data_IF_804067136377
#
_entry.id   IF_804067136377
#
_cell.length_a   1.000
_cell.length_b   1.000
_cell.length_c   1.000
_cell.angle_alpha   90.00
_cell.angle_beta   90.00
_cell.angle_gamma   90.00
#
_symmetry.space_group_name_H-M   'P 1'
#
loop_
_entity.id
_entity.type
_entity.pdbx_description
1 polymer ?
#
# COMPACT_ATOMS: atom_id res chain seq x y z
N UNK A 1 19.88 -11.80 -32.51
CA UNK A 1 19.30 -11.62 -30.61
C UNK A 1 18.45 -11.29 -31.00
N UNK A 2 17.00 -12.20 -30.03
CA UNK A 2 15.93 -11.98 -30.54
C UNK A 2 15.71 -10.68 -28.54
N UNK A 3 15.35 -9.87 -29.10
CA UNK A 3 14.74 -8.85 -27.10
C UNK A 3 13.60 -10.02 -27.19
N UNK A 4 14.23 -9.65 -25.80
CA UNK A 4 13.59 -10.73 -24.88
C UNK A 4 12.31 -9.14 -24.74
N UNK A 5 11.15 -9.20 -25.00
CA UNK A 5 9.84 -8.57 -24.76
C UNK A 5 9.56 -7.84 -23.02
N UNK A 6 9.93 -6.61 -23.41
CA UNK A 6 9.89 -5.72 -21.77
C UNK A 6 8.82 -5.79 -21.30
N UNK A 7 8.84 -6.75 -20.11
CA UNK A 7 7.60 -6.51 -19.63
C UNK A 7 6.86 -5.64 -18.80
N UNK A 8 5.95 -4.57 -19.47
CA UNK A 8 5.57 -3.17 -18.70
C UNK A 8 4.86 -3.92 -17.77
N UNK A 9 4.86 -2.19 -16.92
CA UNK A 9 3.72 -2.01 -15.82
C UNK A 9 2.45 -2.48 -15.86
N UNK A 10 1.68 -2.34 -17.05
CA UNK A 10 0.06 -3.15 -17.19
C UNK A 10 0.14 -4.07 -17.26
N UNK A 11 1.06 -4.93 -18.25
CA UNK A 11 1.49 -6.57 -18.37
C UNK A 11 1.98 -7.16 -16.99
N UNK A 12 2.59 -6.62 -16.11
CA UNK A 12 3.10 -7.23 -14.54
C UNK A 12 1.50 -7.36 -14.00
N UNK A 13 0.88 -6.32 -13.59
CA UNK A 13 -0.33 -5.77 -13.18
C UNK A 13 -1.46 -6.68 -13.91
N UNK A 14 -1.56 -6.60 -14.84
CA UNK A 14 -2.61 -7.48 -15.25
C UNK A 14 -2.70 -9.19 -14.91
N UNK A 15 -0.98 -9.42 -15.09
CA UNK A 15 -0.69 -10.84 -14.46
C UNK A 15 -0.84 -10.91 -13.48
N UNK A 16 -1.18 -10.10 -12.34
CA UNK A 16 -1.05 -10.04 -10.85
C UNK A 16 -2.52 -10.28 -10.72
N UNK A 17 -3.34 -9.28 -10.88
CA UNK A 17 -4.58 -9.38 -11.26
C UNK A 17 -5.33 -10.78 -11.71
N UNK A 18 -4.65 -11.05 -12.56
CA UNK A 18 -5.47 -12.75 -13.10
C UNK A 18 -4.91 -13.79 -12.06
N UNK A 19 -3.68 -13.40 -11.52
CA UNK A 19 -3.15 -15.18 -10.71
C UNK A 19 -4.68 -14.26 -9.35
N UNK A 20 -4.60 -13.63 -8.97
CA UNK A 20 -5.39 -12.80 -7.73
C UNK A 20 -6.76 -13.68 -8.19
N UNK A 21 -7.19 -13.40 -8.87
CA UNK A 21 -8.99 -13.63 -9.31
C UNK A 21 -8.77 -15.11 -9.28
N UNK A 22 -8.14 -15.76 -10.34
CA UNK A 22 -8.14 -17.12 -10.38
C UNK A 22 -8.27 -18.06 -9.03
N UNK A 23 -7.65 -17.33 -7.87
CA UNK A 23 -7.79 -17.93 -6.46
C UNK A 23 -8.18 -17.34 -5.45
N UNK A 24 -9.19 -16.26 -5.49
CA UNK A 24 -9.90 -15.44 -4.88
C UNK A 24 -10.38 -16.05 -3.44
N UNK A 25 -11.38 -17.43 -3.84
CA UNK A 25 -12.04 -17.96 -2.29
C UNK A 25 -10.77 -18.65 -1.71
N UNK A 26 -9.82 -19.07 -2.31
CA UNK A 26 -8.46 -19.50 -1.23
C UNK A 26 -8.00 -18.72 -0.52
N UNK A 27 -7.45 -16.88 -0.72
CA UNK A 27 -7.31 -16.10 -0.94
C UNK A 27 -8.09 -15.28 0.66
N UNK A 28 -9.08 -15.27 0.07
CA UNK A 28 -10.11 -15.04 1.19
C UNK A 28 -10.57 -15.51 2.28
N UNK A 29 -10.28 -17.28 2.34
CA UNK A 29 -10.32 -18.36 3.40
C UNK A 29 -8.74 -18.03 4.31
N UNK A 30 -7.71 -18.00 3.36
CA UNK A 30 -6.69 -18.15 4.33
C UNK A 30 -5.69 -17.11 3.99
N UNK A 31 -5.66 -16.10 2.95
CA UNK A 31 -4.24 -15.28 2.89
C UNK A 31 -4.44 -14.38 3.93
N UNK A 32 -3.10 -14.74 4.36
CA UNK A 32 -3.31 -13.25 5.69
C UNK A 32 -2.71 -11.91 4.95
N UNK A 33 -2.32 -11.06 5.61
CA UNK A 33 -1.94 -9.30 5.12
C UNK A 33 -0.25 -9.57 4.64
N UNK A 34 0.74 -10.33 5.62
CA UNK A 34 1.79 -10.06 5.08
C UNK A 34 2.23 -11.08 3.91
N UNK A 35 1.25 -11.86 3.85
CA UNK A 35 1.51 -12.79 2.37
C UNK A 35 1.07 -11.80 0.92
N UNK A 36 -0.38 -11.41 1.30
CA UNK A 36 -0.58 -10.42 0.42
C UNK A 36 0.40 -9.47 0.03
N UNK A 37 1.17 -8.82 0.71
CA UNK A 37 2.04 -7.99 0.75
C UNK A 37 3.26 -8.38 -0.07
N UNK A 38 3.46 -8.72 0.13
CA UNK A 38 4.41 -10.42 -0.22
C UNK A 38 4.59 -10.58 -1.83
N UNK A 39 3.42 -11.28 -1.92
CA UNK A 39 3.01 -11.95 -3.28
C UNK A 39 2.50 -11.34 -4.16
N UNK A 40 1.33 -9.85 -3.94
CA UNK A 40 1.11 -8.97 -4.78
C UNK A 40 1.35 -7.10 -4.21
N UNK A 41 0.95 -6.95 -3.46
CA UNK A 41 1.45 -5.56 -3.46
C UNK A 41 2.72 -5.09 -3.43
N UNK A 42 3.94 -5.56 -3.35
CA UNK A 42 5.24 -5.59 -3.53
C UNK A 42 5.32 -5.38 -4.61
N UNK A 43 4.71 -6.06 -5.52
CA UNK A 43 4.97 -6.37 -7.02
C UNK A 43 4.45 -5.35 -7.65
N UNK A 44 3.37 -4.89 -7.46
CA UNK A 44 2.00 -4.08 -7.70
C UNK A 44 3.16 -2.68 -7.75
N UNK A 45 3.25 -2.30 -6.27
CA UNK A 45 4.14 -1.50 -6.38
C UNK A 45 5.46 -1.06 -7.24
N UNK A 46 6.18 -2.14 -6.88
CA UNK A 46 7.51 -2.21 -8.08
C UNK A 46 7.26 -2.22 -9.17
N UNK A 47 6.05 -2.45 -10.07
CA UNK A 47 6.04 -2.37 -11.28
C UNK A 47 5.65 -0.96 -11.89
N UNK A 48 4.76 -0.57 -10.92
CA UNK A 48 4.66 0.88 -11.03
C UNK A 48 6.05 1.97 -10.72
N UNK A 49 6.88 1.46 -10.30
CA UNK A 49 8.33 2.09 -10.41
C UNK A 49 9.21 2.40 -8.89
N UNK A 50 7.96 1.94 -8.08
CA UNK A 50 8.82 2.39 -6.86
C UNK A 50 9.94 1.31 -6.54
N UNK A 51 10.85 1.65 -5.75
CA UNK A 51 11.69 0.94 -5.08
C UNK A 51 11.46 0.45 -3.87
N UNK A 52 10.74 -0.65 -3.98
CA UNK A 52 9.85 -0.94 -2.57
C UNK A 52 11.29 -2.05 -2.09
N UNK A 53 12.02 -2.59 -2.31
CA UNK A 53 12.86 -3.24 -1.85
C UNK A 53 14.45 -2.87 -1.87
N UNK A 54 14.42 -1.56 -2.24
CA UNK A 54 15.39 -0.64 -1.53
C UNK A 54 17.00 -0.86 -2.27
N UNK A 55 16.23 -1.53 -3.88
CA UNK A 55 17.86 -1.79 -4.74
C UNK A 55 18.79 -1.45 -4.92
N UNK A 56 18.32 0.08 -4.80
CA UNK A 56 19.13 1.46 -4.64
C UNK A 56 19.95 1.28 -4.07
N UNK A 57 19.82 1.09 -2.89
CA UNK A 57 20.58 0.86 -1.71
C UNK A 57 20.99 2.63 -0.54
N UNK A 58 19.65 2.87 -0.71
CA UNK A 58 19.10 4.41 -0.13
C UNK A 58 19.23 3.87 1.78
N UNK A 59 19.50 5.09 2.00
CA UNK A 59 20.03 4.76 3.81
C UNK A 59 18.07 5.41 3.94
N UNK A 60 17.70 4.73 5.16
CA UNK A 60 16.45 5.25 5.74
C UNK A 60 15.86 6.29 5.73
N UNK A 61 16.90 7.79 5.25
CA UNK A 61 15.85 8.65 4.79
C UNK A 61 16.05 9.17 3.53
N UNK A 62 16.30 8.10 2.61
CA UNK A 62 16.47 8.44 1.18
C UNK A 62 16.01 7.48 0.50
N UNK A 63 15.44 6.01 1.43
CA UNK A 63 14.34 5.16 0.63
C UNK A 63 13.08 5.48 -0.25
N UNK A 64 12.69 5.28 -0.89
CA UNK A 64 10.82 5.94 -1.79
C UNK A 64 9.84 4.82 -0.84
N UNK A 65 10.23 3.81 -0.74
CA UNK A 65 9.37 2.96 0.19
C UNK A 65 9.98 2.41 1.79
N UNK A 66 9.22 2.92 2.94
CA UNK A 66 9.29 2.55 4.12
C UNK A 66 8.15 1.35 4.40
N UNK A 67 8.80 0.40 4.86
CA UNK A 67 8.04 -0.57 5.80
C UNK A 67 7.26 -0.01 7.49
N UNK A 68 6.26 -0.55 7.82
CA UNK A 68 6.18 -0.43 9.37
C UNK A 68 6.61 0.86 9.83
N UNK A 69 6.50 1.77 8.81
CA UNK A 69 6.06 3.52 9.16
C UNK A 69 5.75 3.56 10.73
N UNK A 70 6.24 4.22 11.63
CA UNK A 70 5.84 4.55 12.54
C UNK A 70 5.05 6.09 12.61
N UNK A 71 3.76 6.10 12.67
CA UNK A 71 2.41 7.49 12.86
C UNK A 71 2.31 7.70 14.02
N UNK A 72 2.32 8.71 14.68
CA UNK A 72 1.70 9.03 16.51
C UNK A 72 0.57 9.55 16.05
N UNK A 73 -0.45 9.19 16.49
CA UNK A 73 -2.22 9.60 16.70
C UNK A 73 -2.34 9.45 18.18
N UNK A 74 -2.97 11.00 18.58
CA UNK A 74 -3.17 11.47 19.67
C UNK A 74 -2.57 10.59 21.11
N UNK A 75 -0.90 10.49 21.56
CA UNK A 75 -0.02 10.06 21.48
C UNK A 75 0.23 8.59 21.80
N UNK A 76 -0.39 8.00 20.96
CA UNK A 76 -0.18 6.58 20.53
C UNK A 76 0.49 6.56 19.43
N UNK A 77 1.62 5.40 19.88
CA UNK A 77 2.39 5.11 17.97
C UNK A 77 1.67 4.10 17.52
N UNK A 78 1.04 4.09 16.18
CA UNK A 78 1.13 3.20 15.24
C UNK A 78 1.56 3.22 13.82
N UNK A 79 1.78 1.90 13.59
CA UNK A 79 2.47 1.55 11.66
C UNK A 79 1.42 1.49 10.86
N UNK A 80 1.61 2.30 10.20
CA UNK A 80 1.33 2.03 8.19
C UNK A 80 2.16 0.67 7.71
N UNK A 81 1.51 0.14 6.75
CA UNK A 81 2.50 -0.89 6.56
C UNK A 81 3.36 -0.40 5.31
N UNK A 82 3.21 0.82 5.38
CA UNK A 82 3.97 1.43 3.84
C UNK A 82 3.67 2.86 3.93
N UNK A 83 4.68 3.69 3.52
CA UNK A 83 5.15 5.02 3.90
C UNK A 83 5.69 5.38 2.42
N UNK A 84 5.33 6.10 1.31
CA UNK A 84 5.87 6.57 -0.41
C UNK A 84 6.21 7.59 0.26
N UNK A 85 7.36 8.20 -0.58
CA UNK A 85 8.10 9.38 -0.90
C UNK A 85 8.46 9.46 -2.06
N UNK A 86 8.38 10.65 -2.90
CA UNK A 86 9.32 10.77 -4.11
C UNK A 86 11.17 11.54 -4.16
N UNK A 87 10.54 12.28 -2.65
CA UNK A 87 12.08 13.33 -2.21
C UNK A 87 12.39 12.73 -0.84
N UNK A 88 13.66 13.40 -0.48
CA UNK A 88 14.11 12.62 1.37
C UNK A 88 13.79 13.06 2.45
N UNK A 89 12.67 14.25 2.37
CA UNK A 89 12.18 14.93 3.66
C UNK A 89 10.95 14.21 4.34
N UNK A 90 9.86 14.18 3.70
CA UNK A 90 8.53 13.73 3.61
C UNK A 90 7.83 13.11 2.91
N UNK A 91 7.23 12.00 3.38
CA UNK A 91 6.52 11.33 2.67
C UNK A 91 5.24 11.83 1.93
N UNK A 92 5.28 11.38 0.74
CA UNK A 92 3.93 11.58 0.17
C UNK A 92 2.46 10.94 0.37
N UNK A 93 2.38 9.61 0.49
CA UNK A 93 1.24 9.10 1.23
C UNK A 93 1.61 7.73 1.76
N UNK A 94 0.45 7.44 2.38
CA UNK A 94 0.58 5.75 3.36
C UNK A 94 -0.32 5.08 2.56
N UNK A 95 0.15 3.54 2.27
CA UNK A 95 -0.86 2.49 1.99
C UNK A 95 -1.46 1.76 3.87
N UNK A 96 -2.37 1.24 3.81
CA UNK A 96 -2.53 0.28 4.65
C UNK A 96 -3.11 -0.69 3.49
N UNK A 97 -2.70 -2.50 3.96
CA UNK A 97 -3.40 -3.40 3.52
C UNK A 97 -3.85 -4.19 4.66
N UNK A 98 -4.57 -4.90 3.91
CA UNK A 98 -6.18 -5.87 4.78
C UNK A 98 -5.58 -6.81 3.87
N UNK A 99 -6.15 -8.29 4.98
CA UNK A 99 -6.09 -9.54 4.39
C UNK A 99 -7.80 -9.47 3.27
N UNK A 100 -7.61 -10.18 1.96
CA UNK A 100 -8.97 -10.44 0.98
C UNK A 100 -10.27 -10.77 2.41
N UNK A 101 -10.32 -11.40 3.02
CA UNK A 101 -11.49 -11.35 3.89
C UNK A 101 -12.21 -10.16 4.28
N UNK A 102 -11.28 -9.02 4.24
CA UNK A 102 -11.89 -7.71 4.86
C UNK A 102 -12.74 -6.99 3.85
N UNK A 103 -13.46 -6.26 3.74
CA UNK A 103 -14.34 -5.98 2.96
C UNK A 103 -13.50 -4.28 3.17
N UNK A 104 -13.09 -4.01 2.51
CA UNK A 104 -12.39 -2.33 2.48
C UNK A 104 -13.52 -1.16 1.69
N UNK A 105 -13.94 -1.23 1.25
CA UNK A 105 -15.02 -0.73 0.68
C UNK A 105 -16.27 -0.35 1.73
N UNK A 106 -16.34 -1.07 2.80
CA UNK A 106 -17.37 -1.04 3.76
C UNK A 106 -16.85 -0.97 5.12
N UNK A 107 -15.34 -1.15 5.30
CA UNK A 107 -15.30 -0.65 6.31
C UNK A 107 -14.57 0.63 7.14
N UNK A 108 -15.88 1.41 7.52
CA UNK A 108 -15.99 2.90 7.94
C UNK A 108 -14.63 2.56 9.22
N UNK A 109 -14.58 1.56 10.17
CA UNK A 109 -13.27 1.54 11.01
C UNK A 109 -11.75 2.09 10.59
N UNK A 110 -11.50 1.19 9.08
CA UNK A 110 -10.44 1.00 8.34
C UNK A 110 -10.15 2.59 7.82
N UNK A 111 -11.42 2.91 7.15
CA UNK A 111 -11.22 4.33 6.86
C UNK A 111 -11.34 5.47 7.50
N UNK A 112 -12.20 5.27 8.54
CA UNK A 112 -11.59 6.72 9.39
C UNK A 112 -10.41 6.36 10.81
N UNK A 113 -9.82 5.35 10.52
CA UNK A 113 -8.39 5.67 10.65
C UNK A 113 -7.71 5.45 10.17
N UNK A 114 -7.37 5.76 8.75
CA UNK A 114 -6.20 6.05 7.67
C UNK A 114 -6.38 7.37 7.60
N UNK A 115 -7.51 7.56 7.92
CA UNK A 115 -8.17 9.10 7.18
C UNK A 115 -7.48 10.09 8.52
N UNK A 116 -7.48 9.64 9.71
CA UNK A 116 -6.99 10.12 11.04
C UNK A 116 -5.85 10.61 11.19
N UNK A 117 -4.80 9.10 10.54
CA UNK A 117 -3.61 8.93 10.36
C UNK A 117 -3.09 9.98 9.08
N UNK A 118 -3.79 10.16 8.05
CA UNK A 118 -3.44 11.32 6.73
C UNK A 118 -3.20 12.34 7.43
N UNK A 119 -4.48 12.39 8.44
CA UNK A 119 -4.58 14.52 8.60
C UNK A 119 -3.94 14.84 9.72
N UNK A 120 -3.71 13.85 10.35
CA UNK A 120 -2.35 13.99 12.02
C UNK A 120 -1.20 14.18 11.38
N UNK A 121 -0.53 13.37 10.26
CA UNK A 121 0.15 13.64 9.39
C UNK A 121 1.13 14.54 8.62
N UNK A 122 -0.47 15.26 8.14
CA UNK A 122 -0.32 16.60 6.56
C UNK A 122 -0.02 15.51 5.64
N UNK A 123 -0.47 14.27 5.46
CA UNK A 123 -0.47 13.64 4.66
C UNK A 123 -2.14 13.46 3.38
N UNK A 124 -2.00 14.43 2.29
CA UNK A 124 -3.36 14.78 1.59
C UNK A 124 -4.23 14.02 1.45
N UNK A 125 -3.19 12.75 1.06
CA UNK A 125 -3.41 11.15 0.06
C UNK A 125 -3.24 10.13 1.35
N UNK A 126 -4.15 8.77 1.05
CA UNK A 126 -4.10 7.49 1.59
C UNK A 126 -4.34 6.60 1.03
N UNK A 127 -4.44 5.52 0.89
CA UNK A 127 -4.33 4.12 0.59
C UNK A 127 -4.99 3.29 1.51
N UNK A 128 -6.07 2.56 0.94
CA UNK A 128 -6.41 1.87 1.83
C UNK A 128 -6.69 0.63 0.90
N UNK A 129 -6.23 -0.76 1.47
CA UNK A 129 -5.81 -1.56 0.04
C UNK A 129 -5.86 -3.44 0.62
N UNK A 130 -6.74 -4.03 0.02
CA UNK A 130 -6.86 -5.51 0.24
C UNK A 130 -6.65 -6.33 -1.23
N UNK A 131 -5.92 -5.70 -2.50
CA UNK A 131 -4.99 -5.81 -3.49
C UNK A 131 -6.62 -5.98 -4.66
N UNK A 132 -7.91 -7.02 -4.22
CA UNK A 132 -9.25 -6.88 -4.83
C UNK A 132 -9.13 -5.13 -4.63
N UNK A 133 -9.23 -3.85 -3.87
CA UNK A 133 -9.74 -2.74 -4.01
C UNK A 133 -8.63 -2.26 -3.85
N UNK A 134 -9.23 -1.12 -4.45
CA UNK A 134 -7.80 0.43 -4.25
C UNK A 134 -8.51 1.29 -3.85
N UNK A 135 -9.00 1.93 -2.48
CA UNK A 135 -9.58 3.07 -1.99
C UNK A 135 -8.44 4.28 -1.58
N UNK A 136 -8.88 5.45 -2.67
CA UNK A 136 -8.32 6.30 -2.21
C UNK A 136 -8.65 7.51 -1.15
N UNK A 137 -8.24 7.92 -0.15
CA UNK A 137 -9.04 8.84 0.82
C UNK A 137 -8.04 10.01 0.91
N UNK A 138 -9.14 10.91 0.72
CA UNK A 138 -8.69 12.24 0.81
C UNK A 138 -8.52 12.78 2.48
N UNK A 139 -7.77 12.92 2.71
CA UNK A 139 -6.97 13.20 4.33
C UNK A 139 -6.62 14.60 4.47
N UNK A 140 -7.52 15.66 4.11
CA UNK A 140 -7.00 17.03 4.10
C UNK A 140 -7.51 17.73 5.47
N UNK A 141 -9.29 16.56 5.61
CA UNK A 141 -10.02 17.45 6.67
C UNK A 141 -10.10 16.75 7.56
N UNK A 142 -9.89 16.84 8.77
CA UNK A 142 -9.80 16.01 10.18
C UNK A 142 -11.53 15.46 9.65
N UNK A 143 -11.77 14.10 10.12
CA UNK A 143 -12.58 13.10 9.59
C UNK A 143 -13.21 13.37 10.98
N UNK A 144 -14.78 13.39 10.92
CA UNK A 144 -15.46 13.37 11.84
C UNK A 144 -16.24 12.14 11.72
N UNK A 145 -16.95 10.93 12.74
CA UNK A 145 -17.67 10.02 12.54
C UNK A 145 -19.01 10.26 11.94
#
# INVERSE_FOLDING_TARGET
MTSQPKTTAPAIIAKLVETFEQNLDSYRSGKNETELRREFLDKFFTALGWDVANEKGYDEAHKEVVHEFSVEIAGQGKKADYAFRTGADKFDFLVEAKKPSVKVESSQEAAFQLRRYGWSAKLPINILTDFEHFAVYDCRSKPSI
#
